data_IF_635714995008
#
_entry.id   IF_635714995008
#
_cell.length_a   1.000
_cell.length_b   1.000
_cell.length_c   1.000
_cell.angle_alpha   90.00
_cell.angle_beta   90.00
_cell.angle_gamma   90.00
#
_symmetry.space_group_name_H-M   'P 1'
#
loop_
_entity.id
_entity.type
_entity.pdbx_description
1 polymer ?
#
# COMPACT_ATOMS: atom_id res chain seq x y z
N UNK A 1 13.77 13.12 19.67
CA UNK A 1 13.65 12.25 18.36
C UNK A 1 13.80 10.94 19.38
N UNK A 2 14.00 10.21 20.99
CA UNK A 2 14.21 9.16 21.75
C UNK A 2 13.15 7.84 21.59
N UNK A 3 12.24 8.49 21.21
CA UNK A 3 10.80 8.34 21.01
C UNK A 3 10.72 6.21 21.04
N UNK A 4 11.02 6.32 19.43
CA UNK A 4 10.66 5.66 18.31
C UNK A 4 11.56 4.35 18.46
N UNK A 5 12.60 4.22 18.63
CA UNK A 5 13.34 2.84 19.26
C UNK A 5 13.00 2.04 20.45
N UNK A 6 12.29 3.01 21.29
CA UNK A 6 11.88 1.90 22.48
C UNK A 6 10.80 1.15 22.04
N UNK A 7 9.57 1.43 22.02
CA UNK A 7 8.31 0.15 21.31
C UNK A 7 8.82 -0.61 20.48
N UNK A 8 9.41 -0.42 19.31
CA UNK A 8 9.90 -1.14 18.52
C UNK A 8 10.76 -2.57 19.28
N UNK A 9 11.25 -2.52 20.08
CA UNK A 9 12.29 -3.05 20.49
C UNK A 9 11.45 -3.71 21.78
N UNK A 10 10.16 -3.65 22.67
CA UNK A 10 9.93 -4.35 23.04
C UNK A 10 8.90 -5.48 22.69
N UNK A 11 8.34 -4.94 21.21
CA UNK A 11 7.44 -5.50 20.36
C UNK A 11 8.23 -6.91 19.87
N UNK A 12 9.81 -6.93 19.61
CA UNK A 12 10.46 -7.39 19.19
C UNK A 12 11.25 -8.71 20.17
N UNK A 13 11.28 -8.17 21.75
CA UNK A 13 11.27 -9.15 22.43
C UNK A 13 9.91 -10.12 22.66
N UNK A 14 9.33 -9.47 22.69
CA UNK A 14 7.93 -10.58 22.75
C UNK A 14 7.44 -11.59 21.72
N UNK A 15 8.05 -10.54 20.42
CA UNK A 15 7.72 -11.47 19.71
C UNK A 15 8.81 -12.48 18.96
N UNK A 16 10.03 -13.10 19.69
CA UNK A 16 11.06 -13.92 19.68
C UNK A 16 10.50 -14.77 21.09
N UNK A 17 9.71 -14.59 22.27
CA UNK A 17 9.73 -15.73 23.26
C UNK A 17 8.30 -15.92 22.41
N UNK A 18 6.92 -15.51 22.02
CA UNK A 18 5.92 -16.10 21.31
C UNK A 18 6.29 -16.78 20.47
N UNK A 19 7.07 -16.30 18.99
CA UNK A 19 7.29 -17.58 18.54
C UNK A 19 8.42 -18.89 18.88
N UNK A 20 8.98 -18.58 19.37
CA UNK A 20 9.48 -20.22 20.65
C UNK A 20 8.76 -20.89 21.31
N UNK A 21 7.58 -20.30 21.59
CA UNK A 21 5.70 -21.46 22.25
C UNK A 21 5.41 -21.55 21.34
N UNK A 22 5.19 -20.75 20.17
CA UNK A 22 4.50 -20.82 18.72
C UNK A 22 4.84 -20.78 17.85
N UNK A 23 5.63 -22.08 17.11
CA UNK A 23 6.59 -22.12 16.06
C UNK A 23 5.75 -22.58 15.16
N UNK A 24 4.57 -22.91 14.72
CA UNK A 24 3.70 -22.70 13.82
C UNK A 24 2.63 -21.93 13.88
N UNK A 25 2.98 -20.78 14.22
CA UNK A 25 1.84 -19.47 13.88
C UNK A 25 2.72 -18.39 13.20
N UNK A 26 2.14 -18.20 12.27
CA UNK A 26 2.82 -16.49 11.16
C UNK A 26 2.95 -15.49 11.59
N UNK A 27 4.06 -15.17 11.18
CA UNK A 27 5.02 -13.40 11.75
C UNK A 27 3.85 -12.56 11.76
N UNK A 28 2.94 -12.21 11.45
CA UNK A 28 1.42 -11.25 11.14
C UNK A 28 0.82 -11.18 12.18
N UNK A 29 0.51 -12.53 12.56
CA UNK A 29 -0.68 -13.35 13.62
C UNK A 29 0.32 -13.05 14.89
N UNK A 30 1.82 -13.40 15.11
CA UNK A 30 2.74 -13.61 16.63
C UNK A 30 2.48 -11.85 16.62
N UNK A 31 2.66 -11.12 16.00
CA UNK A 31 2.63 -9.16 15.78
C UNK A 31 1.29 -8.75 15.99
N UNK A 32 0.06 -9.48 15.72
CA UNK A 32 -0.99 -9.36 15.88
C UNK A 32 -1.48 -9.23 17.74
N UNK A 33 -1.17 -10.33 17.79
CA UNK A 33 -1.35 -10.80 19.18
C UNK A 33 -0.87 -10.00 20.15
N UNK A 34 0.57 -9.77 19.71
CA UNK A 34 1.66 -9.05 20.93
C UNK A 34 0.98 -7.54 21.15
N UNK A 35 0.02 -6.71 19.74
CA UNK A 35 -0.21 -5.28 19.53
C UNK A 35 -1.30 -5.51 20.84
N UNK A 36 -2.42 -6.97 20.54
CA UNK A 36 -3.71 -6.84 21.22
C UNK A 36 -3.16 -6.85 22.53
N UNK A 37 -2.02 -7.80 23.17
CA UNK A 37 -1.94 -7.65 24.43
C UNK A 37 -1.67 -6.14 24.92
N UNK A 38 -0.64 -5.96 24.16
CA UNK A 38 -0.83 -4.29 24.48
C UNK A 38 -1.66 -3.36 24.71
N UNK A 39 -3.08 -3.50 23.91
CA UNK A 39 -3.92 -2.74 24.18
C UNK A 39 -4.82 -3.46 25.32
N UNK A 40 -4.70 -4.41 25.87
CA UNK A 40 -5.05 -4.46 27.05
C UNK A 40 -4.65 -4.36 28.19
N UNK A 41 -3.49 -4.01 28.34
CA UNK A 41 -2.92 -3.54 29.43
C UNK A 41 -3.38 -1.99 29.71
N UNK A 42 -3.00 -1.77 31.11
CA UNK A 42 -3.70 -0.21 31.73
C UNK A 42 -2.42 0.69 31.15
N UNK A 43 -3.31 1.93 30.92
CA UNK A 43 -2.25 3.52 30.78
C UNK A 43 -1.07 3.34 31.48
N UNK A 44 -1.47 2.78 32.62
CA UNK A 44 0.15 2.91 33.59
C UNK A 44 0.79 2.14 33.22
N UNK A 45 0.77 0.35 33.19
CA UNK A 45 1.06 -0.92 32.68
C UNK A 45 1.94 -0.18 31.01
N UNK A 46 1.08 0.16 29.73
CA UNK A 46 1.72 0.42 28.78
C UNK A 46 2.58 2.06 28.64
N UNK A 47 2.49 2.80 29.41
CA UNK A 47 3.65 3.66 30.12
C UNK A 47 4.93 2.70 30.69
N UNK A 48 5.08 2.06 31.55
CA UNK A 48 6.09 1.31 32.37
C UNK A 48 6.43 0.75 31.09
N UNK A 49 6.31 -0.19 30.38
CA UNK A 49 6.34 -1.17 29.19
C UNK A 49 7.43 -0.20 27.96
N UNK A 50 6.68 0.86 27.75
CA UNK A 50 8.09 1.87 27.11
C UNK A 50 9.11 2.14 27.75
N UNK A 51 8.44 2.87 28.87
CA UNK A 51 10.28 3.58 29.69
C UNK A 51 11.17 1.80 29.69
N UNK A 52 10.50 0.78 30.07
CA UNK A 52 11.56 0.26 29.85
C UNK A 52 12.08 -0.93 28.66
N UNK A 53 11.63 -0.33 27.31
CA UNK A 53 11.98 -0.68 26.20
C UNK A 53 12.87 0.69 26.20
N UNK A 54 12.86 1.35 26.20
CA UNK A 54 13.59 3.10 26.24
C UNK A 54 14.91 2.89 26.99
N UNK A 55 15.39 1.46 27.97
CA UNK A 55 16.41 1.67 28.75
C UNK A 55 17.10 0.66 28.25
N UNK A 56 16.67 -0.57 26.92
CA UNK A 56 17.24 -1.51 26.97
C UNK A 56 17.89 -1.21 25.69
N UNK A 57 19.21 -1.66 25.27
CA UNK A 57 19.85 -1.86 23.82
C UNK A 57 19.20 -2.45 22.88
N UNK A 58 19.58 -1.94 21.33
CA UNK A 58 18.91 -2.15 20.44
C UNK A 58 18.86 -3.42 20.08
N UNK A 59 18.00 -4.39 19.87
CA UNK A 59 18.36 -5.52 19.50
C UNK A 59 17.79 -5.49 17.57
N UNK A 60 19.11 -6.45 17.04
CA UNK A 60 18.37 -6.60 15.37
C UNK A 60 17.23 -6.59 15.08
N UNK A 61 16.79 -6.17 13.90
CA UNK A 61 15.21 -7.30 13.60
C UNK A 61 15.19 -8.47 13.30
N UNK A 62 15.33 -9.25 13.67
CA UNK A 62 15.20 -10.74 13.46
C UNK A 62 13.88 -10.87 13.11
N UNK A 63 12.79 -10.37 13.02
CA UNK A 63 11.64 -10.91 12.84
C UNK A 63 11.12 -10.81 11.15
N UNK A 64 11.49 -9.83 10.43
CA UNK A 64 11.48 -9.50 8.99
C UNK A 64 11.55 -10.64 7.85
N UNK A 65 12.58 -11.11 8.93
CA UNK A 65 13.09 -12.30 7.73
C UNK A 65 12.14 -13.66 7.96
N UNK A 66 10.91 -13.62 9.00
CA UNK A 66 10.66 -15.12 9.35
C UNK A 66 9.51 -15.22 8.26
N UNK A 67 9.25 -15.99 7.63
CA UNK A 67 8.15 -16.21 6.24
C UNK A 67 6.94 -16.31 6.89
N UNK A 68 5.91 -15.55 6.29
CA UNK A 68 4.47 -16.03 6.62
C UNK A 68 3.56 -16.39 5.83
N UNK A 69 2.39 -16.85 5.95
CA UNK A 69 1.25 -17.75 5.23
C UNK A 69 1.04 -16.72 4.26
N UNK A 70 1.08 -15.52 4.06
CA UNK A 70 0.47 -14.55 3.30
C UNK A 70 1.32 -13.45 2.40
N UNK A 71 2.44 -14.30 2.44
CA UNK A 71 3.99 -13.28 2.23
C UNK A 71 3.68 -13.42 0.63
N UNK A 72 3.98 -11.54 0.04
CA UNK A 72 3.80 -11.68 -1.43
C UNK A 72 5.09 -12.07 -2.16
N UNK A 73 5.30 -12.72 -2.63
CA UNK A 73 7.22 -12.82 -3.30
C UNK A 73 6.81 -11.89 -4.37
N UNK A 74 8.35 -11.22 -4.36
CA UNK A 74 9.19 -10.25 -5.28
C UNK A 74 8.25 -8.38 -4.86
N UNK A 75 7.82 -8.58 -3.71
CA UNK A 75 7.40 -6.87 -3.70
C UNK A 75 8.91 -5.77 -3.57
N UNK A 76 9.95 -6.45 -3.08
CA UNK A 76 11.19 -5.80 -3.36
C UNK A 76 11.53 -5.62 -4.40
N UNK A 77 10.96 -5.91 -5.23
CA UNK A 77 11.56 -6.57 -7.02
C UNK A 77 11.56 -5.33 -7.92
N UNK A 78 11.43 -4.31 -7.50
CA UNK A 78 10.70 -3.70 -8.63
C UNK A 78 12.30 -2.66 -8.68
N UNK A 79 12.33 -1.92 -10.01
CA UNK A 79 13.47 -1.15 -10.06
C UNK A 79 13.25 0.16 -10.42
N UNK A 80 11.70 0.45 -10.60
CA UNK A 80 11.58 1.87 -10.71
C UNK A 80 11.57 1.94 -9.04
N UNK A 81 10.69 1.13 -7.75
CA UNK A 81 10.09 1.62 -6.75
C UNK A 81 10.66 0.89 -5.41
N UNK A 82 10.83 1.31 -4.16
CA UNK A 82 11.85 0.20 -3.09
C UNK A 82 10.83 -0.81 -2.94
N UNK A 83 9.24 -0.56 -2.92
CA UNK A 83 8.12 -1.71 -2.83
C UNK A 83 6.97 -1.70 -3.02
N UNK A 84 6.86 -3.06 -4.06
CA UNK A 84 5.50 -2.52 -4.72
C UNK A 84 4.16 -2.26 -4.09
N UNK A 85 2.95 -1.72 -4.74
CA UNK A 85 1.93 -1.74 -4.09
C UNK A 85 1.38 -3.00 -4.32
N UNK A 86 0.24 -3.61 -3.72
CA UNK A 86 -0.84 -4.58 -4.02
C UNK A 86 -2.24 -4.09 -4.23
N UNK A 87 -2.59 -4.35 -5.43
CA UNK A 87 -4.45 -4.90 -5.68
C UNK A 87 -4.86 -5.99 -5.43
N UNK A 88 -5.85 -5.75 -4.21
CA UNK A 88 -6.44 -6.45 -3.63
C UNK A 88 -7.49 -6.49 -4.29
N UNK A 89 -8.32 -7.69 -4.87
CA UNK A 89 -10.01 -7.61 -5.08
C UNK A 89 -10.59 -8.45 -3.97
N UNK A 90 -11.88 -7.48 -3.90
CA UNK A 90 -12.40 -8.20 -2.51
C UNK A 90 -14.04 -8.01 -2.81
N UNK A 91 -13.58 -7.51 -3.82
CA UNK A 91 -15.68 -7.85 -4.74
C UNK A 91 -15.46 -8.53 -5.98
N UNK A 92 -16.21 -9.95 -5.92
CA UNK A 92 -16.33 -11.04 -6.60
C UNK A 92 -18.08 -11.56 -7.03
N UNK A 93 -18.75 -10.42 -7.95
CA UNK A 93 -19.53 -10.74 -8.48
C UNK A 93 -19.15 -11.15 -10.09
N UNK A 94 -19.77 -12.01 -10.72
CA UNK A 94 -19.68 -12.14 -11.55
C UNK A 94 -19.74 -11.44 -13.20
N UNK A 95 -20.87 -10.84 -12.30
CA UNK A 95 -21.73 -9.62 -13.23
C UNK A 95 -20.54 -8.54 -13.69
N UNK A 96 -19.91 -7.93 -12.72
CA UNK A 96 -18.82 -7.26 -12.91
C UNK A 96 -17.38 -7.53 -13.21
N UNK A 97 -17.16 -9.22 -13.57
CA UNK A 97 -16.11 -9.71 -14.22
C UNK A 97 -15.15 -8.92 -15.53
N UNK A 98 -16.23 -8.53 -16.32
CA UNK A 98 -15.84 -7.52 -17.04
C UNK A 98 -14.80 -6.38 -16.55
N UNK A 99 -15.76 -5.57 -15.97
CA UNK A 99 -15.00 -4.31 -15.41
C UNK A 99 -13.87 -4.71 -15.05
N UNK A 100 -13.69 -5.63 -14.11
CA UNK A 100 -12.59 -6.04 -13.32
C UNK A 100 -11.44 -6.74 -14.66
N UNK A 101 -11.13 -7.25 -15.76
CA UNK A 101 -10.92 -7.46 -16.93
C UNK A 101 -10.18 -6.23 -17.48
N UNK A 102 -11.11 -4.94 -18.05
CA UNK A 102 -11.47 -3.71 -18.12
C UNK A 102 -10.01 -3.13 -17.38
N UNK A 103 -10.15 -3.26 -15.42
CA UNK A 103 -9.48 -2.41 -15.00
C UNK A 103 -7.14 -3.48 -15.08
N UNK A 104 -7.87 -4.64 -15.03
CA UNK A 104 -6.51 -5.31 -15.15
C UNK A 104 -5.75 -4.58 -16.60
N UNK A 105 -6.75 -4.84 -17.90
CA UNK A 105 -5.58 -4.45 -19.43
C UNK A 105 -5.41 -2.73 -19.30
N UNK A 106 -6.02 -1.99 -18.15
CA UNK A 106 -5.66 -0.86 -18.14
C UNK A 106 -4.76 -0.72 -17.30
N UNK A 107 -4.32 -1.11 -16.43
CA UNK A 107 -3.35 -1.04 -15.31
C UNK A 107 -2.11 -1.72 -16.30
N UNK A 108 -2.78 -2.48 -16.49
CA UNK A 108 -1.07 -3.01 -17.51
C UNK A 108 -0.38 -2.05 -19.14
N UNK A 109 -1.17 -1.49 -19.67
CA UNK A 109 -1.30 -0.50 -20.26
C UNK A 109 -1.01 1.24 -19.53
N UNK A 110 -1.16 1.41 -18.26
CA UNK A 110 -0.48 1.91 -17.73
C UNK A 110 0.64 1.78 -17.33
N UNK A 111 1.45 0.94 -16.39
CA UNK A 111 2.34 0.60 -16.04
C UNK A 111 3.38 0.47 -17.45
N UNK A 112 3.03 -0.39 -18.29
CA UNK A 112 3.61 -0.59 -20.18
C UNK A 112 4.31 0.77 -20.16
N UNK A 113 3.17 1.67 -20.21
CA UNK A 113 3.52 3.27 -21.00
C UNK A 113 4.63 4.55 -19.70
N UNK A 114 4.41 4.08 -18.52
CA UNK A 114 4.95 4.81 -17.84
C UNK A 114 6.68 4.25 -17.28
N UNK A 115 6.50 3.14 -17.73
CA UNK A 115 7.94 2.26 -17.81
C UNK A 115 8.84 2.65 -19.20
N UNK A 116 8.42 2.99 -19.80
CA UNK A 116 8.37 3.24 -21.30
C UNK A 116 9.66 4.68 -21.07
N UNK A 117 8.63 5.49 -20.45
CA UNK A 117 9.27 6.86 -20.35
C UNK A 117 10.31 7.12 -19.32
N UNK A 118 10.92 6.25 -18.31
CA UNK A 118 11.63 5.84 -17.59
C UNK A 118 13.10 5.69 -18.33
N UNK A 119 13.02 4.70 -19.16
CA UNK A 119 14.09 4.16 -19.71
C UNK A 119 14.39 5.50 -20.92
N UNK A 120 13.45 6.22 -21.30
CA UNK A 120 14.04 7.38 -22.62
C UNK A 120 14.46 8.72 -21.49
N UNK A 121 14.16 8.85 -20.25
CA UNK A 121 14.82 10.19 -19.60
C UNK A 121 15.90 9.59 -18.82
N UNK A 122 16.74 8.27 -19.02
CA UNK A 122 18.13 8.07 -18.24
C UNK A 122 19.01 7.85 -19.77
N UNK A 123 18.53 8.30 -20.92
CA UNK A 123 19.43 8.29 -22.29
C UNK A 123 19.93 10.28 -22.90
N UNK A 124 19.22 11.08 -21.55
CA UNK A 124 20.06 12.62 -22.10
C UNK A 124 20.68 12.83 -20.80
N UNK A 125 21.32 12.65 -20.08
CA UNK A 125 22.83 13.04 -19.67
C UNK A 125 24.13 12.38 -20.46
N UNK A 126 25.01 12.83 -21.50
CA UNK A 126 26.10 13.58 -21.47
C UNK A 126 26.48 13.50 -22.69
N UNK A 127 26.68 14.44 -23.22
CA UNK A 127 27.59 15.15 -24.65
C UNK A 127 27.41 16.78 -23.90
N UNK A 128 27.94 17.29 -23.11
CA UNK A 128 28.18 18.97 -23.03
C UNK A 128 29.40 18.63 -23.75
N UNK A 129 28.67 19.26 -25.53
CA UNK A 129 29.76 19.97 -26.54
C UNK A 129 29.72 21.27 -26.08
N UNK A 130 30.33 22.10 -26.02
CA UNK A 130 30.24 23.77 -25.97
C UNK A 130 30.74 23.88 -27.67
N UNK A 131 29.78 24.42 -28.20
CA UNK A 131 29.47 25.97 -28.82
C UNK A 131 28.85 26.40 -29.49
N UNK A 132 28.64 27.73 -28.56
CA UNK A 132 28.44 29.12 -29.66
C UNK A 132 28.72 29.65 -30.66
N UNK A 133 27.57 29.46 -31.65
CA UNK A 133 27.77 30.88 -32.43
C UNK A 133 26.33 31.00 -32.94
N UNK A 134 25.81 32.41 -33.16
CA UNK A 134 24.59 33.02 -34.04
C UNK A 134 24.45 32.75 -35.32
N UNK A 135 23.68 32.51 -36.58
CA UNK A 135 23.21 33.57 -37.38
C UNK A 135 22.16 33.10 -37.66
N UNK A 136 20.88 34.28 -38.65
CA UNK A 136 19.95 34.07 -38.81
C UNK A 136 20.42 33.40 -39.94
N UNK A 137 19.50 32.80 -41.22
CA UNK A 137 18.64 33.45 -42.46
C UNK A 137 17.15 32.20 -42.73
N UNK A 138 16.50 32.81 -43.47
CA UNK A 138 15.22 32.51 -43.91
C UNK A 138 15.03 30.87 -44.45
N UNK A 139 14.12 30.34 -44.54
CA UNK A 139 12.65 30.05 -45.85
C UNK A 139 12.18 29.29 -46.14
N UNK A 140 11.08 28.53 -45.77
CA UNK A 140 10.20 27.74 -46.69
C UNK A 140 10.64 26.88 -47.66
N UNK A 141 9.55 25.79 -47.19
CA UNK A 141 8.82 25.08 -48.95
C UNK A 141 8.20 23.61 -48.33
N UNK A 142 7.09 23.58 -48.35
CA UNK A 142 6.21 22.49 -48.50
C UNK A 142 6.87 20.83 -49.07
N UNK A 143 6.41 19.49 -48.73
CA UNK A 143 6.53 18.51 -49.29
C UNK A 143 5.92 17.15 -48.68
N UNK A 144 5.11 16.59 -48.71
CA UNK A 144 4.40 15.53 -49.04
C UNK A 144 4.74 14.03 -48.33
N UNK A 145 4.03 13.66 -48.49
CA UNK A 145 3.60 11.99 -48.18
C UNK A 145 4.60 10.76 -47.68
N UNK A 146 4.45 10.11 -46.60
CA UNK A 146 4.19 8.40 -46.81
C UNK A 146 3.89 7.97 -46.18
N UNK A 147 2.49 7.31 -46.01
CA UNK A 147 1.47 6.45 -45.63
C UNK A 147 2.22 5.21 -46.31
N UNK A 148 2.32 4.82 -44.93
CA UNK A 148 3.31 3.13 -44.62
C UNK A 148 2.02 2.37 -43.95
N UNK A 149 1.37 1.41 -44.79
CA UNK A 149 1.07 0.28 -44.87
C UNK A 149 0.99 -0.42 -43.11
N UNK A 150 0.43 -1.14 -42.07
CA UNK A 150 0.30 -1.80 -41.23
C UNK A 150 -0.56 -3.05 -41.32
N UNK A 151 -0.11 -4.45 -41.33
CA UNK A 151 -0.49 -5.61 -41.57
C UNK A 151 -1.72 -5.79 -40.16
N UNK A 152 -2.62 -6.78 -40.66
CA UNK A 152 -3.27 -7.91 -40.89
C UNK A 152 -3.31 -8.28 -39.63
N UNK A 153 -4.32 -8.33 -39.22
CA UNK A 153 -4.64 -9.09 -37.41
C UNK A 153 -5.67 -10.06 -37.20
N UNK A 154 -4.98 -11.22 -38.06
CA UNK A 154 -5.67 -12.55 -37.79
C UNK A 154 -5.12 -13.03 -36.19
N UNK A 155 -5.72 -13.13 -35.10
CA UNK A 155 -5.60 -14.00 -33.69
C UNK A 155 -7.00 -14.06 -33.20
N UNK A 156 -7.23 -15.48 -34.14
CA UNK A 156 -8.39 -16.75 -33.37
C UNK A 156 -6.89 -17.18 -32.17
N UNK A 157 -6.92 -17.33 -31.16
CA UNK A 157 -6.11 -18.08 -30.65
C UNK A 157 -7.05 -18.05 -28.93
N UNK A 158 -7.73 -19.34 -29.11
CA UNK A 158 -7.96 -19.38 -27.56
C UNK A 158 -7.07 -20.22 -26.97
N UNK A 159 -6.41 -19.41 -25.70
CA UNK A 159 -5.54 -19.65 -24.70
C UNK A 159 -6.14 -19.81 -23.50
N UNK A 160 -6.16 -20.89 -22.28
CA UNK A 160 -6.46 -20.16 -21.29
C UNK A 160 -5.47 -19.74 -20.78
N UNK A 161 -6.16 -18.95 -19.33
CA UNK A 161 -5.68 -18.26 -18.98
C UNK A 161 -4.77 -18.54 -18.00
N UNK A 162 -3.45 -18.82 -18.03
CA UNK A 162 -2.01 -18.72 -18.04
C UNK A 162 -1.97 -17.27 -16.95
N UNK A 163 -2.22 -17.42 -15.31
CA UNK A 163 -1.67 -16.14 -14.76
C UNK A 163 -1.49 -14.70 -15.37
N UNK A 164 -2.57 -13.92 -15.29
CA UNK A 164 -2.36 -12.47 -16.28
C UNK A 164 -0.81 -12.25 -15.15
N UNK A 165 0.38 -12.81 -15.93
CA UNK A 165 1.57 -11.65 -15.78
C UNK A 165 1.49 -11.09 -16.55
N UNK A 166 1.29 -9.64 -15.75
CA UNK A 166 2.04 -8.42 -16.57
C UNK A 166 3.41 -8.65 -16.68
N UNK A 167 3.22 -8.71 -18.63
CA UNK A 167 4.22 -9.37 -19.46
C UNK A 167 5.53 -8.73 -19.14
N UNK A 168 6.12 -8.41 -18.09
CA UNK A 168 7.13 -7.60 -17.58
C UNK A 168 7.45 -7.31 -16.36
N UNK A 169 6.73 -8.84 -15.69
CA UNK A 169 7.08 -8.92 -14.35
C UNK A 169 8.18 -8.51 -13.33
N UNK A 170 9.11 -8.67 -13.55
CA UNK A 170 10.47 -7.65 -12.77
C UNK A 170 10.07 -6.00 -12.95
N UNK A 171 9.70 -5.58 -13.74
CA UNK A 171 9.77 -4.32 -13.59
C UNK A 171 7.79 -3.25 -12.87
N UNK A 172 6.60 -4.35 -13.13
CA UNK A 172 5.90 -4.07 -12.32
C UNK A 172 5.88 -3.54 -11.38
N UNK A 173 5.07 -2.44 -10.87
CA UNK A 173 4.94 -1.80 -9.59
C UNK A 173 4.16 -2.35 -8.86
N UNK A 174 2.94 -2.69 -9.55
CA UNK A 174 2.20 -3.52 -8.75
C UNK A 174 2.02 -5.13 -8.68
N UNK A 175 1.44 -5.60 -7.98
CA UNK A 175 1.21 -6.89 -7.62
C UNK A 175 -0.38 -7.12 -7.40
N UNK A 176 -1.04 -7.83 -8.08
CA UNK A 176 -2.71 -8.21 -8.21
C UNK A 176 -2.68 -9.92 -7.51
N UNK A 177 -3.39 -9.41 -6.05
CA UNK A 177 -4.30 -9.98 -5.27
C UNK A 177 -5.40 -10.83 -6.19
N UNK A 178 -5.93 -11.99 -6.54
CA UNK A 178 -7.46 -12.27 -7.02
C UNK A 178 -7.36 -13.30 -6.39
N UNK A 179 -7.67 -13.60 -5.35
CA UNK A 179 -8.20 -15.48 -5.26
C UNK A 179 -8.88 -16.50 -5.91
N UNK A 180 -9.68 -15.19 -6.84
CA UNK A 180 -10.59 -16.34 -7.66
C UNK A 180 -9.44 -16.81 -8.83
N UNK A 181 -8.37 -16.12 -9.62
CA UNK A 181 -7.37 -16.50 -10.12
C UNK A 181 -7.11 -17.46 -9.91
N UNK A 182 -5.84 -17.10 -8.73
CA UNK A 182 -4.97 -17.42 -7.91
C UNK A 182 -5.11 -17.38 -6.70
N UNK A 183 -4.91 -18.56 -6.00
CA UNK A 183 -5.17 -18.37 -4.50
C UNK A 183 -3.49 -17.91 -3.94
N UNK A 184 -3.16 -17.43 -2.96
CA UNK A 184 -2.44 -16.92 -2.52
C UNK A 184 -1.87 -17.09 -0.97
N UNK A 185 -0.86 -18.10 -0.85
CA UNK A 185 -1.00 -19.09 0.85
C UNK A 185 -1.87 -19.33 0.76
N UNK A 186 -2.92 -18.98 2.02
CA UNK A 186 -4.03 -19.30 2.83
C UNK A 186 -5.09 -18.02 2.53
N UNK A 187 -4.48 -17.28 1.88
CA UNK A 187 -5.30 -16.44 1.48
C UNK A 187 -6.56 -17.29 0.26
N UNK A 188 -7.76 -16.68 0.78
CA UNK A 188 -9.20 -17.34 0.08
C UNK A 188 -10.47 -16.31 -0.31
N UNK A 189 -10.58 -16.51 -1.25
CA UNK A 189 -11.84 -15.52 -1.42
C UNK A 189 -12.82 -15.28 -0.19
N UNK A 190 -13.35 -16.31 1.00
CA UNK A 190 -14.00 -16.11 1.96
C UNK A 190 -13.37 -14.87 2.62
N UNK A 191 -12.15 -15.26 2.97
CA UNK A 191 -10.81 -14.46 3.69
C UNK A 191 -11.43 -12.84 3.15
N UNK A 192 -10.86 -12.60 2.04
CA UNK A 192 -11.33 -11.27 1.45
C UNK A 192 -12.79 -10.86 0.77
N UNK A 193 -13.29 -11.33 0.68
CA UNK A 193 -14.81 -11.34 0.11
C UNK A 193 -15.03 -10.18 1.17
N UNK A 194 -15.42 -8.85 0.72
CA UNK A 194 -15.97 -7.53 1.27
C UNK A 194 -15.05 -7.58 2.85
N UNK A 195 -13.85 -7.45 2.26
CA UNK A 195 -12.62 -7.52 3.71
C UNK A 195 -12.37 -5.90 4.10
N UNK A 196 -12.78 -5.68 5.12
CA UNK A 196 -12.43 -3.78 5.93
C UNK A 196 -10.73 -3.71 5.48
N UNK A 197 -10.57 -2.33 5.36
CA UNK A 197 -9.59 -2.07 5.58
C UNK A 197 -8.63 -2.61 6.49
N UNK A 198 -8.78 -2.28 7.46
CA UNK A 198 -8.17 -2.74 8.98
C UNK A 198 -8.00 -4.29 8.74
N UNK A 199 -8.93 -5.21 8.33
CA UNK A 199 -8.36 -6.65 7.93
C UNK A 199 -7.67 -7.03 7.32
N UNK A 200 -7.36 -6.12 5.54
CA UNK A 200 -6.29 -6.38 5.15
C UNK A 200 -4.96 -6.04 5.29
N UNK A 201 -4.75 -4.67 6.34
CA UNK A 201 -3.70 -4.20 6.74
C UNK A 201 -2.92 -5.69 7.73
N UNK A 202 -4.03 -6.06 8.39
CA UNK A 202 -3.54 -7.69 9.26
C UNK A 202 -3.33 -8.48 8.49
N UNK A 203 -3.45 -8.85 7.25
CA UNK A 203 -3.28 -10.18 6.29
C UNK A 203 -1.96 -9.57 5.45
N UNK A 204 -1.88 -8.58 5.00
CA UNK A 204 -0.33 -8.65 4.30
C UNK A 204 0.62 -7.57 5.21
N UNK A 205 0.41 -6.76 6.39
CA UNK A 205 1.08 -5.85 6.44
C UNK A 205 1.38 -6.42 8.36
N UNK A 206 2.58 -6.03 8.87
CA UNK A 206 2.90 -6.46 10.09
C UNK A 206 1.97 -5.18 10.91
N UNK A 207 1.43 -5.52 12.02
CA UNK A 207 0.96 -4.13 13.00
C UNK A 207 2.20 -4.06 13.94
N UNK A 208 2.02 -3.08 14.24
CA UNK A 208 2.73 -2.24 15.16
C UNK A 208 1.79 -1.64 16.25
N UNK A 209 2.99 -0.48 17.32
CA UNK A 209 2.27 0.38 17.86
C UNK A 209 3.52 1.57 18.21
N UNK A 210 2.43 2.58 17.73
CA UNK A 210 3.35 4.20 17.79
C UNK A 210 2.65 5.09 18.46
N UNK A 211 3.79 6.11 18.81
CA UNK A 211 2.75 7.43 19.54
C UNK A 211 1.70 7.62 18.80
N UNK A 212 0.63 8.39 18.88
CA UNK A 212 -0.18 9.12 18.38
C UNK A 212 0.62 10.58 17.91
N UNK A 213 0.12 10.67 16.57
CA UNK A 213 0.88 12.05 16.15
C UNK A 213 0.21 13.20 17.18
N UNK A 214 0.87 14.21 17.52
CA UNK A 214 0.58 15.45 17.99
C UNK A 214 -0.19 16.05 18.09
N UNK A 215 -1.30 16.17 19.11
CA UNK A 215 -2.31 17.32 19.03
C UNK A 215 -1.82 18.77 18.65
N UNK A 216 -2.67 19.55 17.68
CA UNK A 216 -2.47 20.68 16.84
C UNK A 216 -2.68 21.90 18.64
N UNK A 217 -2.06 22.84 18.17
CA UNK A 217 -2.02 23.61 19.37
C UNK A 217 -3.31 24.42 19.74
N UNK A 218 -4.16 24.53 18.66
CA UNK A 218 -5.40 25.31 18.43
C UNK A 218 -6.44 24.14 18.95
N UNK A 219 -6.12 22.90 18.71
CA UNK A 219 -7.32 21.46 18.89
C UNK A 219 -7.95 21.35 20.15
N UNK A 220 -9.56 21.29 20.67
CA UNK A 220 -9.73 21.65 21.70
C UNK A 220 -10.01 20.34 22.94
N UNK A 221 -9.27 19.47 22.28
CA UNK A 221 -9.89 18.27 23.21
C UNK A 221 -9.22 17.11 22.08
N UNK A 222 -8.66 16.46 22.94
CA UNK A 222 -8.83 14.42 22.00
C UNK A 222 -9.96 14.18 22.07
N UNK A 223 -9.79 12.88 20.85
CA UNK A 223 -11.31 12.68 20.29
C UNK A 223 -11.41 11.66 21.42
N UNK A 224 -13.05 11.37 21.50
CA UNK A 224 -13.38 10.46 22.45
C UNK A 224 -14.58 9.87 21.57
N UNK A 225 -14.92 8.74 21.40
CA UNK A 225 -14.45 7.93 22.52
C UNK A 225 -13.02 7.41 22.27
N UNK A 226 -12.24 7.14 22.99
CA UNK A 226 -10.76 6.75 22.66
C UNK A 226 -10.55 5.64 21.44
N UNK A 227 -9.81 5.37 20.97
CA UNK A 227 -9.80 4.20 19.99
C UNK A 227 -8.29 4.05 19.25
N UNK A 228 -8.36 3.01 19.66
CA UNK A 228 -6.60 2.08 19.05
C UNK A 228 -5.89 2.68 17.37
N UNK A 229 -6.93 2.88 16.97
CA UNK A 229 -6.78 3.38 15.33
C UNK A 229 -6.51 4.60 15.23
N UNK A 230 -7.02 5.73 16.48
CA UNK A 230 -6.29 6.96 16.42
C UNK A 230 -5.59 7.47 17.73
N UNK A 231 -6.20 7.26 18.61
CA UNK A 231 -5.76 7.62 19.90
C UNK A 231 -6.44 7.12 21.03
N UNK A 232 -5.66 6.14 21.55
CA UNK A 232 -6.00 5.57 22.90
C UNK A 232 -4.83 5.27 23.78
N UNK A 233 -4.92 5.95 24.71
CA UNK A 233 -4.14 6.36 25.82
C UNK A 233 -2.29 7.25 25.38
N UNK A 234 -2.48 7.97 23.88
CA UNK A 234 -1.55 8.65 23.16
C UNK A 234 -0.92 7.73 22.46
N UNK A 235 -1.80 6.62 22.18
CA UNK A 235 -0.61 5.69 20.81
C UNK A 235 -1.66 5.34 20.19
N UNK A 236 -1.15 4.36 19.28
CA UNK A 236 -2.14 4.42 18.05
C UNK A 236 -1.23 2.87 17.09
N UNK A 237 -2.17 1.84 16.90
CA UNK A 237 -1.86 0.93 15.73
C UNK A 237 -1.64 0.80 14.56
N UNK A 238 -0.33 0.99 13.97
CA UNK A 238 -0.32 1.34 12.88
C UNK A 238 0.45 0.12 11.91
N UNK A 239 1.00 -0.45 10.57
CA UNK A 239 1.12 -1.06 10.03
C UNK A 239 2.51 -0.82 9.07
N UNK A 240 3.34 -1.93 8.92
CA UNK A 240 4.63 -2.04 8.25
C UNK A 240 3.87 -2.82 6.74
N UNK A 241 4.82 -2.66 5.78
CA UNK A 241 4.12 -3.36 4.79
C UNK A 241 4.15 -2.71 3.02
N UNK A 242 3.77 -3.44 2.32
CA UNK A 242 3.06 -3.13 0.92
C UNK A 242 2.08 -1.91 1.03
N UNK A 243 1.82 -0.66 0.13
CA UNK A 243 0.71 -0.14 -0.14
C UNK A 243 -0.29 -0.50 -0.54
N UNK A 244 -1.53 -1.02 0.17
CA UNK A 244 -2.71 -1.69 -0.06
C UNK A 244 -3.50 -0.48 -1.30
N UNK A 245 -4.12 -1.06 -2.09
CA UNK A 245 -5.20 -1.07 -3.59
C UNK A 245 -6.38 -1.74 -3.09
N UNK A 246 -7.33 -1.39 -3.24
CA UNK A 246 -8.70 -2.15 -3.22
C UNK A 246 -9.00 -1.70 -4.10
N UNK A 247 -10.03 -3.12 -4.55
CA UNK A 247 -10.70 -3.38 -6.01
C UNK A 247 -11.69 -3.89 -5.54
N UNK A 248 -12.85 -2.63 -5.08
CA UNK A 248 -14.45 -3.39 -4.53
C UNK A 248 -15.21 -3.18 -5.44
N UNK A 249 -16.71 -3.46 -4.73
CA UNK A 249 -17.85 -3.18 -5.53
C UNK A 249 -18.14 -1.33 -6.16
N UNK A 250 -17.28 -0.84 -5.36
CA UNK A 250 -17.71 0.94 -5.91
C UNK A 250 -16.19 1.16 -6.84
N UNK A 251 -15.46 0.41 -7.24
CA UNK A 251 -14.34 0.45 -8.22
C UNK A 251 -15.08 0.02 -9.13
N UNK A 252 -16.06 -1.22 -9.65
CA UNK A 252 -16.44 -1.47 -10.80
C UNK A 252 -17.55 -0.56 -11.23
N UNK A 253 -17.70 0.36 -10.41
CA UNK A 253 -19.24 1.43 -11.51
C UNK A 253 -17.87 2.84 -11.52
N UNK A 254 -17.12 3.77 -10.80
CA UNK A 254 -16.27 4.18 -10.98
C UNK A 254 -14.90 4.21 -11.63
N UNK A 255 -14.72 3.10 -11.43
CA UNK A 255 -13.18 2.95 -12.18
C UNK A 255 -12.42 3.80 -11.28
N UNK A 256 -12.56 3.81 -9.73
CA UNK A 256 -11.44 4.32 -8.93
C UNK A 256 -10.92 2.70 -7.74
N UNK A 257 -9.66 2.81 -7.48
CA UNK A 257 -9.42 2.15 -6.38
C UNK A 257 -9.37 2.86 -4.80
N UNK A 258 -9.52 2.21 -3.98
CA UNK A 258 -9.58 3.04 -2.37
C UNK A 258 -8.60 2.34 -2.20
N UNK A 259 -7.41 3.40 -1.96
CA UNK A 259 -5.64 3.71 -1.17
C UNK A 259 -6.25 3.50 0.20
N UNK A 260 -5.48 2.42 1.00
CA UNK A 260 -5.72 2.64 2.26
C UNK A 260 -4.38 2.78 3.24
N UNK A 261 -4.78 3.76 4.27
CA UNK A 261 -3.61 4.29 4.97
C UNK A 261 -3.08 2.96 5.97
N UNK A 262 -1.88 3.08 5.98
CA UNK A 262 -0.81 2.33 7.15
C UNK A 262 -0.82 2.53 8.35
N UNK A 263 -0.72 4.56 8.11
CA UNK A 263 -0.41 4.44 9.54
C UNK A 263 -1.16 6.54 9.00
N UNK A 264 -1.24 7.40 9.85
CA UNK A 264 -1.80 8.78 10.05
C UNK A 264 -0.83 9.46 10.61
N UNK A 265 -0.75 11.07 10.05
CA UNK A 265 0.33 11.46 10.21
C UNK A 265 -0.21 12.99 10.92
N UNK A 266 -1.88 12.88 10.49
CA UNK A 266 -2.24 13.98 10.94
C UNK A 266 -2.94 13.37 12.37
N UNK A 267 -3.56 14.12 13.72
CA UNK A 267 -3.71 13.70 14.41
C UNK A 267 -5.56 14.27 14.03
N UNK A 268 -6.54 13.24 14.57
CA UNK A 268 -7.97 12.78 14.55
C UNK A 268 -7.66 11.61 13.12
N UNK A 269 -7.06 11.81 12.02
CA UNK A 269 -7.15 10.73 11.37
C UNK A 269 -7.25 9.06 11.64
N UNK A 270 -7.73 8.39 11.51
CA UNK A 270 -7.77 7.08 11.83
C UNK A 270 -6.38 5.84 10.49
N UNK A 271 -5.24 5.09 11.06
CA UNK A 271 -5.28 3.89 10.51
C UNK A 271 -6.10 2.79 9.96
N UNK A 272 -6.26 2.54 8.92
CA UNK A 272 -7.20 2.34 7.48
C UNK A 272 -7.70 3.16 7.15
N UNK A 273 -8.04 4.05 7.42
CA UNK A 273 -8.47 5.16 6.88
C UNK A 273 -8.46 5.29 5.50
N UNK A 274 -9.24 5.56 4.17
CA UNK A 274 -8.77 5.59 3.06
C UNK A 274 -9.33 6.43 1.95
N UNK A 275 -8.68 7.13 1.03
CA UNK A 275 -9.39 7.60 -0.09
C UNK A 275 -9.08 6.86 -1.12
N UNK A 276 -10.04 7.65 -2.51
CA UNK A 276 -10.51 6.80 -3.66
C UNK A 276 -9.56 7.54 -4.79
N UNK A 277 -8.56 6.76 -5.76
CA UNK A 277 -8.43 7.41 -6.69
C UNK A 277 -8.84 6.88 -7.72
N UNK A 278 -8.65 7.10 -9.31
CA UNK A 278 -8.66 6.73 -10.64
C UNK A 278 -7.54 6.03 -10.70
N UNK A 279 -8.03 4.69 -11.37
CA UNK A 279 -6.69 3.62 -11.85
C UNK A 279 -6.02 4.31 -12.30
N UNK A 280 -6.09 5.49 -13.50
CA UNK A 280 -5.00 6.43 -14.70
C UNK A 280 -4.26 6.95 -13.34
N UNK A 281 -4.28 7.26 -12.10
CA UNK A 281 -3.59 8.33 -11.33
C UNK A 281 -2.63 7.19 -11.04
N UNK A 282 -2.99 5.66 -10.23
CA UNK A 282 -2.28 5.00 -9.61
C UNK A 282 -0.81 4.83 -9.63
N UNK A 283 -0.35 5.06 -10.44
CA UNK A 283 1.48 4.99 -10.87
C UNK A 283 1.49 6.07 -10.23
N UNK A 284 1.94 7.21 -10.53
CA UNK A 284 2.18 8.64 -10.03
C UNK A 284 2.05 8.46 -8.64
N UNK A 285 0.93 8.14 -7.77
CA UNK A 285 0.50 8.36 -6.40
C UNK A 285 1.31 7.13 -5.94
N UNK A 286 1.36 5.90 -6.47
CA UNK A 286 2.55 5.08 -5.83
C UNK A 286 3.73 5.34 -5.83
N UNK A 287 4.63 5.68 -7.20
CA UNK A 287 6.09 6.25 -7.28
C UNK A 287 6.02 7.81 -6.36
N UNK A 288 5.14 8.59 -6.59
CA UNK A 288 5.37 9.88 -5.57
C UNK A 288 5.63 9.28 -4.10
N UNK A 289 4.43 8.62 -3.37
CA UNK A 289 4.39 8.03 -2.51
C UNK A 289 5.93 7.29 -1.70
N UNK A 290 6.29 6.69 -3.13
CA UNK A 290 7.64 5.94 -2.79
C UNK A 290 8.72 6.70 -2.22
N UNK A 291 8.81 7.91 -3.15
CA UNK A 291 9.79 9.08 -3.10
C UNK A 291 9.48 9.83 -1.31
N UNK A 292 8.46 9.29 -0.60
CA UNK A 292 8.00 9.99 0.42
C UNK A 292 6.84 10.83 0.29
N UNK A 293 6.12 11.46 -0.84
CA UNK A 293 5.07 11.67 -0.77
C UNK A 293 3.78 11.62 0.39
N UNK A 294 3.47 12.50 1.12
CA UNK A 294 1.85 11.96 1.95
C UNK A 294 0.82 12.19 1.39
N UNK A 295 -0.21 11.29 1.76
CA UNK A 295 -1.44 11.69 1.40
C UNK A 295 -2.01 12.12 2.57
N UNK A 296 -2.48 13.45 2.70
CA UNK A 296 -3.07 14.04 4.05
C UNK A 296 -4.96 13.24 4.01
N UNK A 297 -5.39 12.61 4.39
CA UNK A 297 -5.97 11.77 4.63
C UNK A 297 -7.06 12.50 4.98
N UNK A 298 -7.09 13.59 6.09
CA UNK A 298 -8.02 14.95 7.03
C UNK A 298 -8.98 15.56 5.60
N UNK A 299 -9.77 15.20 5.37
CA UNK A 299 -11.13 15.34 4.67
C UNK A 299 -11.65 16.82 4.63
N UNK A 300 -10.36 17.94 3.33
CA UNK A 300 -10.48 18.89 2.81
C UNK A 300 -11.98 18.60 2.54
N UNK A 301 -12.72 20.18 2.00
CA UNK A 301 -13.90 20.41 1.71
C UNK A 301 -14.48 19.36 0.76
N UNK A 302 -15.05 18.91 0.98
CA UNK A 302 -15.74 17.97 0.08
C UNK A 302 -15.35 16.68 -0.70
N UNK A 303 -14.60 16.07 -0.11
CA UNK A 303 -14.01 14.85 -0.62
C UNK A 303 -13.15 13.65 0.70
N UNK A 304 -13.66 13.86 1.91
CA UNK A 304 -13.63 13.34 3.26
C UNK A 304 -13.82 11.60 3.32
N UNK A 305 -13.08 11.66 4.32
CA UNK A 305 -12.89 10.15 4.73
C UNK A 305 -13.90 8.95 4.11
N UNK A 306 -13.93 7.91 3.69
CA UNK A 306 -15.38 6.80 4.08
C UNK A 306 -15.40 6.45 4.92
N UNK A 307 -16.24 7.37 5.77
CA UNK A 307 -17.21 7.53 7.01
C UNK A 307 -17.56 5.98 7.29
N UNK A 308 -18.23 5.50 6.36
CA UNK A 308 -19.01 3.73 6.44
C UNK A 308 -17.79 3.01 6.65
N UNK A 309 -16.74 2.72 5.62
CA UNK A 309 -15.32 2.20 6.28
C UNK A 309 -14.42 2.23 7.16
N UNK A 310 -14.76 3.52 7.56
CA UNK A 310 -14.14 4.01 8.77
C UNK A 310 -14.95 3.55 10.33
N UNK A 311 -15.85 3.54 10.39
CA UNK A 311 -16.87 2.99 11.20
C UNK A 311 -16.52 1.93 11.40
N UNK A 312 -16.84 0.72 10.39
CA UNK A 312 -16.03 -0.33 10.19
C UNK A 312 -15.32 -0.84 10.74
N UNK A 313 -14.19 -0.33 10.07
CA UNK A 313 -12.70 -0.17 10.62
C UNK A 313 -12.50 -0.02 12.41
N UNK A 314 -13.18 0.69 12.89
CA UNK A 314 -13.51 1.04 14.30
C UNK A 314 -14.14 -0.17 15.35
N UNK A 315 -14.99 -1.12 14.17
CA UNK A 315 -15.52 -2.12 14.95
C UNK A 315 -15.11 -3.48 14.31
N UNK A 316 -14.02 -3.23 13.54
CA UNK A 316 -13.27 -4.79 13.44
C UNK A 316 -12.03 -4.75 13.70
N UNK A 317 -11.46 -3.56 14.15
CA UNK A 317 -10.69 -3.65 15.47
C UNK A 317 -11.33 -3.64 16.55
N UNK A 318 -10.76 -3.49 17.93
CA UNK A 318 -11.95 -4.42 19.41
C UNK A 318 -12.01 -5.74 19.24
N UNK A 319 -12.14 -6.86 18.06
CA UNK A 319 -12.14 -7.88 18.04
C UNK A 319 -10.96 -8.69 18.02
#
# INVERSE_FOLDING_TARGET
MHGKTSLAYQAQLAYVEARGRQPGVGRRQLKLQIVDHFWRLSKAEKTEAIQKAATSSPVTSLSETDPDPNDIPGLADSRAIGTRGIVVRTHFDSAEETAWNNFLSSLEDLERRSLDNIADTQMEEDDESESDEEVDDVQDNSGDAVQSDVHDADMEGGGQPSAINLAYATDAIFVVVDPTRRPLGETSQALLSNASNIKLLRIFNDASIAPCPTLPPNAPKRVKPEHRLIDQDGFQEIYSGPRIWVWDQQSAKDQTLRLVSSRVFVYGDSTADSWRARATHMWDLQVNMDAGMRIDFSGGVGGGWDMNERARNMKDAVI
#
